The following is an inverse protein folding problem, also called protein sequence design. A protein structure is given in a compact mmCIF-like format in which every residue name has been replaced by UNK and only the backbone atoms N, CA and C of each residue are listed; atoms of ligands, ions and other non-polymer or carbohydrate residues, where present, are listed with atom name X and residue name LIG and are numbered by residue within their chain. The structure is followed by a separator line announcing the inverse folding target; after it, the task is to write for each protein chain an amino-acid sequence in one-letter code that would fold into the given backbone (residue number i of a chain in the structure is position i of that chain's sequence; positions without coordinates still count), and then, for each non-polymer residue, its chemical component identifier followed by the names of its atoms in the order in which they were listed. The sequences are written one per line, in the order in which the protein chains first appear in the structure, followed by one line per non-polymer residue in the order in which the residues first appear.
data_IF_102083621767
#
_entry.id   IF_102083621767
#
_cell.length_a   1.000
_cell.length_b   1.000
_cell.length_c   1.000
_cell.angle_alpha   90.00
_cell.angle_beta   90.00
_cell.angle_gamma   90.00
#
_symmetry.space_group_name_H-M   'P 1'
#
loop_
_entity.id
_entity.type
_entity.pdbx_description
1 polymer ?
#
# COMPACT_ATOMS: atom_id res chain seq x y z
N UNK A 1 19.42 -4.72 -18.75
CA UNK A 1 18.09 -6.00 -18.77
C UNK A 1 17.21 -5.23 -17.49
N UNK A 2 18.25 -5.73 -16.57
CA UNK A 2 17.76 -5.50 -15.10
C UNK A 2 16.53 -4.32 -14.67
N UNK A 3 16.88 -3.27 -15.31
CA UNK A 3 15.82 -1.99 -15.87
C UNK A 3 14.04 -2.31 -16.31
N UNK A 4 14.82 -2.70 -17.42
CA UNK A 4 13.51 -3.31 -18.11
C UNK A 4 12.53 -3.81 -17.28
N UNK A 5 12.92 -5.04 -16.32
CA UNK A 5 12.21 -5.64 -15.58
C UNK A 5 11.62 -4.56 -13.81
N UNK A 6 12.12 -3.70 -13.59
CA UNK A 6 11.48 -2.61 -12.64
C UNK A 6 10.60 -1.93 -13.26
N UNK A 7 11.16 -1.26 -14.67
CA UNK A 7 9.84 -0.21 -15.56
C UNK A 7 8.53 -1.16 -15.77
N UNK A 8 8.53 -2.51 -16.06
CA UNK A 8 7.41 -3.41 -15.78
C UNK A 8 6.71 -3.50 -14.81
N UNK A 9 7.54 -3.74 -13.62
CA UNK A 9 7.18 -3.53 -12.52
C UNK A 9 6.15 -2.33 -11.63
N UNK A 10 6.93 -1.44 -11.91
CA UNK A 10 6.67 0.08 -11.75
C UNK A 10 5.13 0.10 -12.41
N UNK A 11 4.93 -0.39 -13.67
CA UNK A 11 3.80 -0.04 -14.59
C UNK A 11 2.64 -0.68 -13.68
N UNK A 12 2.46 -2.45 -14.09
CA UNK A 12 2.16 -3.29 -13.31
C UNK A 12 1.39 -2.87 -12.05
N UNK A 13 2.09 -2.61 -10.85
CA UNK A 13 1.75 -2.00 -9.62
C UNK A 13 0.54 -0.52 -9.76
N UNK A 14 1.39 0.45 -10.32
CA UNK A 14 0.81 1.85 -11.14
C UNK A 14 -0.82 1.22 -11.34
N UNK A 15 -0.97 0.48 -12.51
CA UNK A 15 -2.11 -0.26 -12.74
C UNK A 15 -3.14 -0.89 -11.90
N UNK A 16 -2.67 -1.87 -11.06
CA UNK A 16 -2.97 -2.38 -10.10
C UNK A 16 -3.57 -1.16 -8.67
N UNK A 17 -2.99 -0.42 -8.78
CA UNK A 17 -2.94 0.90 -7.73
C UNK A 17 -4.43 1.98 -8.04
N UNK A 18 -4.74 2.40 -9.21
CA UNK A 18 -5.49 2.83 -10.09
C UNK A 18 -6.69 2.04 -10.31
N UNK A 19 -6.48 0.79 -10.15
CA UNK A 19 -7.80 -0.48 -10.23
C UNK A 19 -8.25 -0.35 -8.62
N UNK A 20 -7.66 -0.38 -7.42
CA UNK A 20 -7.73 -0.06 -6.33
C UNK A 20 -8.79 0.70 -6.08
N UNK A 21 -8.15 2.02 -6.15
CA UNK A 21 -8.74 3.30 -5.88
C UNK A 21 -9.80 3.40 -6.65
N UNK A 22 -10.64 3.36 -7.74
CA UNK A 22 -11.47 2.86 -8.63
C UNK A 22 -12.45 1.67 -7.90
N UNK A 23 -12.09 0.75 -7.49
CA UNK A 23 -12.75 -0.15 -6.75
C UNK A 23 -12.97 0.53 -5.44
N UNK A 24 -12.29 1.61 -4.58
CA UNK A 24 -12.51 2.06 -3.30
C UNK A 24 -13.83 3.19 -3.79
N UNK A 25 -13.85 3.94 -4.68
CA UNK A 25 -14.41 5.20 -5.18
C UNK A 25 -16.42 4.64 -5.66
N UNK A 26 -15.81 2.82 -5.76
CA UNK A 26 -17.22 2.40 -6.33
C UNK A 26 -17.88 1.60 -5.42
N UNK A 27 -17.05 1.16 -4.39
CA UNK A 27 -17.30 0.47 -3.11
C UNK A 27 -18.29 0.90 -2.14
N UNK A 28 -19.09 0.78 -1.56
CA UNK A 28 -20.47 1.22 -0.70
C UNK A 28 -20.25 0.68 0.57
N UNK A 29 -19.48 -0.56 0.88
CA UNK A 29 -19.74 -1.05 2.19
C UNK A 29 -18.35 -0.70 2.56
N UNK A 30 -18.26 0.05 4.12
CA UNK A 30 -17.35 0.47 4.70
C UNK A 30 -16.59 -0.79 5.26
N UNK A 31 -16.88 -1.87 5.29
CA UNK A 31 -16.11 -3.03 5.52
C UNK A 31 -14.95 -3.27 4.25
N UNK A 32 -15.33 -3.07 3.58
CA UNK A 32 -14.55 -3.64 1.72
C UNK A 32 -13.27 -2.09 1.91
N UNK A 33 -14.29 -1.15 1.92
CA UNK A 33 -13.38 0.19 1.67
C UNK A 33 -12.23 0.29 2.61
N UNK A 34 -12.27 -0.32 3.86
CA UNK A 34 -11.30 -0.21 4.66
C UNK A 34 -10.52 -1.28 4.53
N UNK A 35 -10.80 -2.47 3.86
CA UNK A 35 -9.45 -3.47 3.09
C UNK A 35 -9.10 -2.88 2.20
N UNK A 36 -9.68 -2.02 1.00
CA UNK A 36 -9.27 -1.74 -0.08
C UNK A 36 -7.85 -0.50 0.64
N UNK A 37 -8.46 0.35 1.48
CA UNK A 37 -6.97 1.32 1.50
C UNK A 37 -6.21 0.85 2.38
N UNK A 38 -6.12 -0.49 2.85
CA UNK A 38 -5.16 -1.04 3.23
C UNK A 38 -4.52 -1.51 2.31
N UNK A 39 -4.97 -2.01 0.93
CA UNK A 39 -4.66 -2.46 -0.30
C UNK A 39 -4.02 -1.36 -0.59
N UNK A 40 -4.44 -0.25 -0.98
CA UNK A 40 -3.66 0.85 -2.03
C UNK A 40 -2.41 1.15 -0.68
N UNK A 41 -2.16 1.27 0.13
CA UNK A 41 -1.25 1.94 1.37
C UNK A 41 -0.04 0.72 1.08
N UNK A 42 -0.35 -0.66 0.94
CA UNK A 42 0.76 -1.28 0.81
C UNK A 42 1.11 -1.27 -0.60
N UNK A 43 0.37 -1.18 -1.83
CA UNK A 43 0.78 -0.86 -3.15
C UNK A 43 1.45 0.44 -3.31
N UNK A 44 1.31 1.73 -2.39
CA UNK A 44 2.25 2.75 -2.78
C UNK A 44 3.86 2.06 -2.00
N UNK A 45 3.85 1.19 -1.03
CA UNK A 45 4.79 0.63 -0.42
C UNK A 45 5.88 0.27 -1.31
N UNK A 46 4.96 -0.79 -2.26
CA UNK A 46 5.62 -1.68 -3.32
C UNK A 46 6.43 -1.27 -4.25
N UNK A 47 5.29 -0.02 -4.38
CA UNK A 47 5.91 0.95 -5.88
C UNK A 47 7.46 1.89 -5.02
N UNK A 48 6.69 2.12 -4.22
CA UNK A 48 8.32 2.78 -3.22
C UNK A 48 9.62 1.86 -3.21
N UNK A 49 9.36 0.60 -2.59
CA UNK A 49 10.22 -0.43 -2.78
C UNK A 49 10.87 -0.42 -4.38
N UNK A 50 10.51 -0.77 -5.63
CA UNK A 50 11.30 -0.65 -6.69
C UNK A 50 11.52 0.82 -7.28
N UNK A 51 11.02 1.87 -6.71
CA UNK A 51 11.84 3.25 -7.22
C UNK A 51 12.66 3.19 -6.10
N UNK A 52 12.98 2.63 -5.03
CA UNK A 52 14.10 2.40 -4.55
C UNK A 52 15.20 1.66 -5.12
N UNK A 53 15.54 0.65 -5.56
CA UNK A 53 15.90 0.18 -6.30
C UNK A 53 16.51 1.06 -7.53
N UNK A 54 15.99 1.62 -7.91
CA UNK A 54 16.60 2.66 -9.13
C UNK A 54 17.34 3.71 -9.01
N UNK A 55 16.65 4.48 -7.44
CA UNK A 55 17.02 5.46 -6.65
C UNK A 55 18.21 5.05 -5.76
N UNK A 56 19.58 5.16 -5.65
CA UNK A 56 20.14 4.57 -4.24
C UNK A 56 20.20 5.60 -3.34
N UNK A 57 19.45 5.59 -2.29
CA UNK A 57 19.80 6.29 -1.39
C UNK A 57 19.26 5.63 -0.16
N UNK A 58 20.64 6.03 1.00
CA UNK A 58 20.85 5.45 2.19
C UNK A 58 19.60 4.85 2.75
N UNK A 59 18.50 5.49 3.35
CA UNK A 59 17.51 5.98 4.39
C UNK A 59 16.05 5.26 3.58
N UNK A 60 16.20 4.63 2.16
CA UNK A 60 14.45 4.53 1.81
C UNK A 60 14.37 3.04 2.73
N UNK A 61 15.23 1.92 3.00
CA UNK A 61 15.04 0.53 4.10
C UNK A 61 14.22 1.37 5.20
N UNK A 62 14.42 2.17 5.83
CA UNK A 62 14.48 2.59 6.82
C UNK A 62 12.89 2.98 6.69
N UNK A 63 12.69 3.91 5.86
CA UNK A 63 11.34 4.08 5.41
C UNK A 63 10.60 3.45 5.31
N UNK A 64 10.70 2.65 4.32
CA UNK A 64 10.32 1.24 4.05
C UNK A 64 9.72 0.57 5.24
N UNK A 65 10.54 0.36 6.16
CA UNK A 65 10.05 -0.45 7.44
C UNK A 65 9.53 0.41 8.31
N UNK A 66 9.52 1.66 8.57
CA UNK A 66 8.59 2.49 9.33
C UNK A 66 7.43 2.61 8.28
N UNK A 67 6.98 2.88 7.59
CA UNK A 67 5.95 2.96 6.59
C UNK A 67 5.28 1.62 6.79
N UNK A 68 5.79 0.61 6.35
CA UNK A 68 5.23 -0.65 6.56
C UNK A 68 4.65 -1.11 7.75
N UNK A 69 5.15 -0.93 9.01
CA UNK A 69 5.11 -1.33 10.43
C UNK A 69 4.07 -0.15 11.13
N UNK A 70 4.67 0.89 11.34
CA UNK A 70 4.05 2.20 11.95
C UNK A 70 2.50 2.40 11.12
N UNK A 71 3.22 3.23 9.33
CA UNK A 71 2.01 3.87 8.69
C UNK A 71 1.13 2.59 8.26
N UNK A 72 1.55 1.16 8.05
CA UNK A 72 0.50 -0.07 7.59
C UNK A 72 -0.25 -0.51 8.74
N UNK A 73 0.37 -1.43 9.68
CA UNK A 73 -0.29 -1.92 10.38
C UNK A 73 -1.37 -1.63 11.46
N UNK A 74 -0.73 -0.50 12.02
CA UNK A 74 -1.39 0.43 13.06
C UNK A 74 -2.82 1.37 12.79
N UNK A 75 -2.29 1.72 11.59
CA UNK A 75 -4.10 2.05 10.96
C UNK A 75 -4.92 1.32 10.68
N UNK A 76 -4.58 0.38 10.04
CA UNK A 76 -5.51 -0.96 9.79
C UNK A 76 -6.10 -1.68 10.98
N UNK A 77 -5.36 -2.34 12.05
CA UNK A 77 -5.66 -2.01 13.10
C UNK A 77 -6.88 -1.56 14.13
N UNK A 78 -6.43 0.02 13.78
CA UNK A 78 -7.37 0.90 14.53
C UNK A 78 -8.44 0.89 14.31
N UNK A 79 -8.69 1.05 12.36
CA UNK A 79 -9.86 0.53 12.21
C UNK A 79 -10.80 -0.58 12.33
N UNK A 80 -9.95 -1.94 12.01
CA UNK A 80 -10.71 -2.84 12.67
C UNK A 80 -11.45 -2.67 13.84
N UNK A 81 -10.65 -2.06 14.91
CA UNK A 81 -11.19 -2.42 16.00
C UNK A 81 -12.71 -1.01 16.16
N UNK A 82 -12.23 0.06 15.73
CA UNK A 82 -13.53 0.70 15.59
C UNK A 82 -14.68 0.63 14.96
N UNK A 83 -14.74 -0.61 13.93
CA UNK A 83 -15.60 -0.81 13.19
C UNK A 83 -16.18 -2.14 14.05
N UNK A 84 -15.19 -3.06 14.63
CA UNK A 84 -15.64 -4.09 15.69
C UNK A 84 -16.06 -3.60 16.89
N UNK A 85 -16.41 -1.89 17.27
CA UNK A 85 -16.51 -1.38 18.45
C UNK A 85 -15.82 -1.97 19.67
N UNK A 86 -14.72 -2.51 19.50
CA UNK A 86 -13.91 -3.34 20.68
C UNK A 86 -14.49 -5.15 20.89
N UNK A 87 -15.65 -4.97 20.28
CA UNK A 87 -15.58 -6.64 20.53
C UNK A 87 -14.34 -7.48 19.70
N UNK A 88 -14.11 -8.25 20.65
CA UNK A 88 -12.91 -9.14 19.95
C UNK A 88 -13.27 -10.10 18.79
#
# INVERSE_FOLDING_TARGET
MFEYFLWVALGLIAVALLGTLLLMVRSRDEYVIVAISDLVFYSMIGFYIVWSMYNRTQIAYEIILLASVVGGILPTMSMARIISRGRR
#
